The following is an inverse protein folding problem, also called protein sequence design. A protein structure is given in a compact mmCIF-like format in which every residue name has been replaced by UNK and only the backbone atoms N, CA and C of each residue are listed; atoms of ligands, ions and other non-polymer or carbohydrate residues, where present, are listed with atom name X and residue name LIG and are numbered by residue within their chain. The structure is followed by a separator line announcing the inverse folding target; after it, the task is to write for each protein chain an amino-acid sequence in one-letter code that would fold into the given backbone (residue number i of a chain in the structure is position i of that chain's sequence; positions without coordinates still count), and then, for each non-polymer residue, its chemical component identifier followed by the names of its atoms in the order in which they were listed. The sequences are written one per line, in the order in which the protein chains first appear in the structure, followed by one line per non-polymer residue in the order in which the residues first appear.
data_IF_284265765551
#
_entry.id   IF_284265765551
#
_cell.length_a   1.000
_cell.length_b   1.000
_cell.length_c   1.000
_cell.angle_alpha   90.00
_cell.angle_beta   90.00
_cell.angle_gamma   90.00
#
_symmetry.space_group_name_H-M   'P 1'
#
loop_
_entity.id
_entity.type
_entity.pdbx_description
1 polymer ?
#
# COMPACT_ATOMS: atom_id res chain seq x y z
N UNK A 1 10.39 -4.87 17.21
CA UNK A 1 11.23 -5.30 16.85
C UNK A 1 12.88 -4.69 16.62
N UNK A 2 14.03 -5.00 17.02
CA UNK A 2 15.00 -4.26 16.68
C UNK A 2 15.49 -3.53 15.83
N UNK A 3 15.75 -2.41 15.80
CA UNK A 3 15.94 -1.44 15.33
C UNK A 3 17.42 -1.70 14.39
N UNK A 4 17.19 -1.37 12.86
CA UNK A 4 18.79 -1.57 12.04
C UNK A 4 19.83 -1.07 12.78
N UNK A 5 21.03 -2.11 13.18
CA UNK A 5 21.89 -1.35 13.64
C UNK A 5 23.11 -1.03 12.20
N UNK A 6 24.15 -0.32 12.99
CA UNK A 6 25.39 -0.20 12.21
C UNK A 6 26.14 -0.96 12.27
N UNK A 7 26.36 -2.03 12.71
CA UNK A 7 27.01 -3.63 12.26
C UNK A 7 25.77 -4.54 11.49
N UNK A 8 24.74 -4.77 11.37
CA UNK A 8 24.11 -5.15 10.98
C UNK A 8 24.38 -4.32 9.14
N UNK A 9 24.20 -2.88 8.65
CA UNK A 9 24.24 -2.43 7.61
C UNK A 9 25.75 -2.32 7.14
N UNK A 10 26.99 -2.65 8.08
CA UNK A 10 28.43 -3.57 7.55
C UNK A 10 28.33 -4.98 6.89
N UNK A 11 27.64 -5.40 7.80
CA UNK A 11 27.71 -7.00 7.57
C UNK A 11 27.26 -7.32 6.31
N UNK A 12 25.96 -7.16 6.18
CA UNK A 12 25.25 -6.80 4.97
C UNK A 12 25.71 -6.19 3.65
N UNK A 13 26.95 -5.42 3.68
CA UNK A 13 27.68 -4.84 2.58
C UNK A 13 27.22 -3.67 1.87
N UNK A 14 26.10 -2.89 2.63
CA UNK A 14 25.22 -1.69 2.34
C UNK A 14 26.52 -0.70 2.06
N UNK A 15 27.28 -0.06 2.68
CA UNK A 15 28.37 0.57 2.67
C UNK A 15 29.31 0.52 0.93
N UNK A 16 29.22 -0.67 0.52
CA UNK A 16 30.11 -0.55 -1.16
C UNK A 16 29.04 0.24 -1.38
N UNK A 17 29.19 1.23 -2.94
CA UNK A 17 28.94 2.11 -3.74
C UNK A 17 29.38 1.19 -5.21
N UNK A 18 29.17 2.19 -6.07
CA UNK A 18 29.40 1.73 -7.44
C UNK A 18 31.17 2.48 -7.83
N UNK A 19 31.63 2.09 -8.95
CA UNK A 19 33.06 2.13 -9.47
C UNK A 19 33.55 3.96 -9.30
N UNK A 20 34.36 4.33 -9.11
CA UNK A 20 34.69 5.73 -9.41
C UNK A 20 34.48 6.63 -10.72
N UNK A 21 34.55 5.63 -11.51
CA UNK A 21 34.07 6.01 -12.72
C UNK A 21 32.65 6.01 -13.17
N UNK A 22 31.29 5.41 -12.62
CA UNK A 22 30.45 5.63 -12.41
C UNK A 22 29.60 6.06 -11.39
N UNK A 23 29.84 7.42 -10.67
CA UNK A 23 28.93 7.81 -9.72
C UNK A 23 28.63 9.37 -10.05
N UNK A 24 27.40 9.79 -9.40
CA UNK A 24 26.37 10.82 -9.92
C UNK A 24 27.21 11.75 -8.96
N UNK A 25 27.64 13.12 -8.97
CA UNK A 25 28.34 14.56 -8.36
C UNK A 25 27.34 14.47 -7.39
N UNK A 26 26.03 14.57 -7.43
CA UNK A 26 24.82 15.12 -6.18
C UNK A 26 24.85 13.80 -5.13
N UNK A 27 25.43 12.88 -5.18
CA UNK A 27 25.67 11.66 -4.17
C UNK A 27 26.70 11.91 -3.30
N UNK A 28 27.65 13.14 -3.95
CA UNK A 28 28.95 13.49 -3.16
C UNK A 28 28.34 13.66 -1.51
N UNK A 29 27.44 14.20 -0.95
CA UNK A 29 27.33 14.48 0.21
C UNK A 29 27.19 13.36 1.27
N UNK A 30 26.95 12.20 0.53
CA UNK A 30 26.69 10.84 0.86
C UNK A 30 27.52 9.81 0.74
N UNK A 31 28.58 10.00 -0.04
CA UNK A 31 29.73 9.27 0.07
C UNK A 31 30.87 9.22 1.16
N UNK A 32 31.17 8.82 1.64
CA UNK A 32 32.66 8.95 2.69
C UNK A 32 33.85 8.96 1.76
N UNK A 33 34.11 7.82 1.25
CA UNK A 33 35.58 8.00 0.93
C UNK A 33 35.63 7.10 -0.84
N UNK A 34 36.59 6.73 -0.95
CA UNK A 34 36.58 5.78 -1.82
C UNK A 34 38.15 5.06 -1.77
N UNK A 35 37.91 3.60 -1.93
CA UNK A 35 39.12 2.58 -1.88
C UNK A 35 39.07 1.50 -2.84
N UNK A 36 40.30 1.32 -3.32
CA UNK A 36 40.45 0.42 -4.49
C UNK A 36 39.44 0.82 -5.67
N UNK A 37 39.30 1.89 -6.33
CA UNK A 37 38.19 2.41 -7.17
C UNK A 37 36.61 2.16 -6.88
N UNK A 38 36.39 1.84 -5.61
CA UNK A 38 34.72 1.65 -5.51
C UNK A 38 34.97 2.94 -4.17
N UNK A 39 33.47 3.59 -4.70
CA UNK A 39 33.07 4.73 -3.24
C UNK A 39 32.18 3.90 -2.36
N UNK A 40 32.87 4.67 -0.72
CA UNK A 40 32.02 3.85 0.24
C UNK A 40 31.10 5.05 0.75
N UNK A 41 29.73 4.96 1.06
CA UNK A 41 28.81 4.94 1.62
C UNK A 41 28.70 5.16 2.54
N UNK A 42 28.20 6.54 3.59
CA UNK A 42 28.50 7.02 4.47
C UNK A 42 27.27 6.29 5.54
N UNK A 43 27.93 5.31 6.10
CA UNK A 43 26.18 4.30 6.42
C UNK A 43 25.66 5.32 7.51
N UNK A 44 26.34 6.32 8.41
CA UNK A 44 25.60 7.09 9.54
C UNK A 44 24.22 8.18 8.87
N UNK A 45 24.57 8.50 7.54
CA UNK A 45 23.82 9.52 6.73
C UNK A 45 22.64 8.50 6.44
N UNK A 46 23.09 7.08 6.30
CA UNK A 46 22.46 5.65 5.93
C UNK A 46 20.77 5.67 6.97
N UNK A 47 21.74 5.14 8.22
CA UNK A 47 20.95 5.30 9.06
C UNK A 47 19.91 6.04 9.69
N UNK A 48 20.20 7.61 9.34
CA UNK A 48 19.20 8.47 9.87
C UNK A 48 18.43 9.12 8.74
N UNK A 49 18.34 8.56 7.48
CA UNK A 49 17.79 8.63 6.94
C UNK A 49 16.75 7.76 6.50
N UNK A 50 17.23 6.53 6.84
CA UNK A 50 16.18 4.93 6.83
C UNK A 50 15.52 5.15 8.02
N UNK A 51 15.92 6.06 9.32
CA UNK A 51 15.14 6.19 10.42
C UNK A 51 13.55 6.92 10.22
N UNK A 52 14.20 8.24 9.25
CA UNK A 52 13.37 8.96 8.90
C UNK A 52 11.98 8.49 8.13
N UNK A 53 12.42 7.64 7.41
CA UNK A 53 11.24 6.49 6.25
C UNK A 53 10.79 5.75 7.00
N UNK A 54 11.51 5.07 8.06
CA UNK A 54 10.83 4.42 8.89
C UNK A 54 9.35 4.83 9.64
N UNK A 55 9.94 6.19 10.03
CA UNK A 55 8.75 6.83 11.03
C UNK A 55 7.51 7.40 10.30
N UNK A 56 8.09 7.36 8.73
CA UNK A 56 6.80 8.03 7.95
C UNK A 56 5.85 6.53 7.46
N UNK A 57 6.76 5.52 7.00
CA UNK A 57 6.36 3.87 6.49
C UNK A 57 4.98 3.88 7.67
N UNK A 58 5.89 3.88 9.08
CA UNK A 58 5.00 3.34 10.23
C UNK A 58 3.82 4.07 9.97
N UNK A 59 3.45 5.48 10.17
CA UNK A 59 2.54 6.54 9.81
C UNK A 59 1.74 5.98 8.72
N UNK A 60 2.15 5.69 7.88
CA UNK A 60 1.01 5.39 6.11
C UNK A 60 0.19 3.84 6.97
N UNK A 61 1.23 3.06 7.40
CA UNK A 61 0.68 1.60 7.65
C UNK A 61 -0.24 1.72 8.89
N UNK A 62 -0.20 2.46 9.97
CA UNK A 62 -1.04 2.79 11.06
C UNK A 62 -2.30 3.46 10.42
N UNK A 63 -2.70 4.12 9.27
CA UNK A 63 -3.92 4.96 8.73
C UNK A 63 -4.22 3.72 8.16
N UNK A 64 -3.96 2.58 7.58
CA UNK A 64 -4.53 1.61 7.16
C UNK A 64 -4.04 1.63 5.57
N UNK A 65 -2.86 2.25 5.44
CA UNK A 65 -2.79 2.60 3.40
C UNK A 65 -1.91 1.85 3.39
N UNK A 66 -1.92 1.50 1.83
CA UNK A 66 -1.00 0.68 0.98
C UNK A 66 0.18 1.22 0.44
N UNK A 67 1.55 0.06 0.39
CA UNK A 67 2.89 1.05 0.16
C UNK A 67 2.74 -0.10 -1.43
N UNK A 68 3.59 0.15 -2.05
CA UNK A 68 3.85 -0.54 -3.35
C UNK A 68 5.24 -0.66 -3.50
N UNK A 69 5.74 -1.87 -3.38
CA UNK A 69 7.17 -2.13 -3.95
C UNK A 69 7.35 -2.17 -5.08
N UNK A 70 8.63 -2.04 -5.40
CA UNK A 70 9.27 -1.70 -6.63
C UNK A 70 10.42 -2.29 -7.45
N UNK A 71 11.31 -2.96 -7.73
CA UNK A 71 12.57 -3.61 -7.73
C UNK A 71 12.28 -4.72 -9.25
N UNK A 72 12.89 -3.75 -10.38
CA UNK A 72 12.86 -4.94 -11.92
C UNK A 72 14.61 -5.43 -12.03
N UNK A 73 15.33 -4.95 -10.80
CA UNK A 73 16.73 -5.58 -10.82
C UNK A 73 16.38 -7.21 -10.24
N UNK A 74 17.35 -7.75 -10.97
CA UNK A 74 17.20 -9.58 -10.72
C UNK A 74 17.56 -9.78 -9.53
N UNK A 75 18.40 -9.00 -8.69
CA UNK A 75 18.79 -9.38 -7.05
C UNK A 75 17.92 -8.89 -6.25
N UNK A 76 16.67 -8.39 -6.74
CA UNK A 76 15.84 -7.55 -6.25
C UNK A 76 14.66 -8.44 -6.18
N UNK A 77 14.21 -8.85 -7.29
CA UNK A 77 12.72 -9.19 -7.86
C UNK A 77 12.12 -10.17 -6.53
N UNK A 78 13.35 -11.35 -6.34
CA UNK A 78 12.48 -12.61 -5.75
C UNK A 78 11.65 -12.02 -4.25
N UNK A 79 13.15 -11.21 -3.40
CA UNK A 79 13.20 -10.44 -2.17
C UNK A 79 11.89 -9.76 -1.84
N UNK A 80 11.41 -8.78 -3.04
CA UNK A 80 10.10 -8.18 -2.84
C UNK A 80 9.28 -8.14 -3.06
N UNK A 81 9.17 -9.75 -4.13
CA UNK A 81 7.44 -10.41 -4.45
C UNK A 81 8.01 -11.17 -2.86
N UNK A 82 8.48 -12.10 -2.45
CA UNK A 82 8.32 -12.49 -1.01
C UNK A 82 7.90 -11.63 -0.06
N UNK A 83 8.37 -10.86 0.51
CA UNK A 83 8.24 -9.97 1.80
C UNK A 83 7.17 -8.62 1.39
N UNK A 84 7.12 -8.53 -0.24
CA UNK A 84 5.47 -7.56 -0.12
C UNK A 84 4.24 -8.92 -0.13
N UNK A 85 4.13 -9.98 -0.12
CA UNK A 85 3.33 -10.46 -0.55
C UNK A 85 2.99 -11.54 1.26
N UNK A 86 4.14 -11.75 2.03
CA UNK A 86 4.07 -11.60 3.13
C UNK A 86 3.43 -10.51 4.23
N UNK A 87 3.94 -9.33 3.78
CA UNK A 87 2.87 -8.06 4.44
C UNK A 87 1.83 -7.57 3.62
N UNK A 88 1.49 -8.61 2.92
CA UNK A 88 0.21 -8.39 2.07
C UNK A 88 -0.07 -7.28 1.50
N UNK A 89 1.08 -6.48 1.04
CA UNK A 89 1.07 -5.34 0.33
C UNK A 89 1.45 -5.75 -1.42
N UNK A 90 1.78 -4.60 -2.12
CA UNK A 90 1.19 -4.48 -3.81
C UNK A 90 2.97 -4.51 -3.80
N UNK A 91 3.03 -5.01 -4.60
CA UNK A 91 4.75 -5.13 -5.73
C UNK A 91 4.34 -5.24 -7.32
N UNK A 92 5.78 -4.82 -7.67
CA UNK A 92 6.09 -4.83 -9.24
C UNK A 92 7.44 -5.54 -9.10
N UNK A 93 8.42 -6.63 -9.64
CA UNK A 93 9.12 -7.21 -9.53
C UNK A 93 9.64 -7.44 -11.22
N UNK A 94 9.51 -7.48 -12.12
CA UNK A 94 9.24 -7.80 -13.73
C UNK A 94 9.84 -6.60 -14.00
N UNK A 95 8.83 -5.70 -14.79
CA UNK A 95 8.48 -4.19 -15.20
C UNK A 95 7.91 -3.53 -14.75
N UNK A 96 8.12 -2.05 -15.10
CA UNK A 96 7.33 -1.15 -15.23
C UNK A 96 6.99 -0.57 -16.27
N UNK A 97 5.45 -0.73 -16.14
CA UNK A 97 4.48 -0.33 -17.49
C UNK A 97 4.73 0.75 -17.35
N UNK A 98 4.80 1.43 -18.23
CA UNK A 98 4.83 3.23 -18.45
C UNK A 98 3.13 3.95 -17.88
N UNK A 99 2.65 4.37 -17.20
CA UNK A 99 1.53 4.50 -17.20
C UNK A 99 0.45 4.12 -15.99
N UNK A 100 1.45 2.98 -15.38
CA UNK A 100 0.54 1.90 -13.83
C UNK A 100 0.27 3.12 -13.00
N UNK A 101 0.78 4.11 -12.53
CA UNK A 101 -0.19 4.60 -11.26
C UNK A 101 -0.47 6.50 -12.51
N UNK A 102 -0.39 6.31 -13.48
CA UNK A 102 -0.89 8.20 -14.23
C UNK A 102 -1.68 7.58 -15.43
N UNK A 103 -1.64 6.82 -15.44
CA UNK A 103 -2.72 6.04 -16.20
C UNK A 103 -3.51 4.73 -15.92
N UNK A 104 -3.88 4.72 -14.97
CA UNK A 104 -4.21 3.55 -13.90
C UNK A 104 -5.68 2.35 -14.37
N UNK A 105 -6.39 3.81 -14.82
CA UNK A 105 -8.00 2.85 -15.62
C UNK A 105 -7.47 2.06 -16.75
N UNK A 106 -6.41 2.51 -17.50
CA UNK A 106 -6.36 1.61 -18.46
C UNK A 106 -5.35 0.17 -18.06
N UNK A 107 -4.70 0.69 -16.68
CA UNK A 107 -4.12 -0.64 -16.66
C UNK A 107 -5.05 -1.67 -15.53
N UNK A 108 -6.26 -1.07 -15.41
CA UNK A 108 -7.70 -1.38 -14.31
C UNK A 108 -8.25 -2.29 -15.26
N UNK A 109 -8.27 -2.03 -16.89
CA UNK A 109 -8.70 -2.53 -18.08
C UNK A 109 -8.11 -3.99 -18.16
N UNK A 110 -6.67 -4.00 -18.33
CA UNK A 110 -5.89 -5.12 -18.33
C UNK A 110 -5.80 -5.83 -17.07
N UNK A 111 -5.69 -5.58 -15.81
CA UNK A 111 -5.96 -6.81 -14.60
C UNK A 111 -7.53 -7.32 -14.64
N UNK A 112 -8.49 -6.51 -15.31
CA UNK A 112 -10.12 -7.10 -15.69
C UNK A 112 -9.64 -8.10 -16.75
N UNK A 113 -9.20 -7.72 -17.53
CA UNK A 113 -9.17 -8.53 -18.93
C UNK A 113 -8.09 -10.40 -18.45
N UNK A 114 -7.27 -9.32 -17.24
CA UNK A 114 -6.41 -11.04 -16.91
C UNK A 114 -7.22 -11.97 -15.97
N UNK A 115 -8.08 -11.19 -14.86
CA UNK A 115 -9.30 -12.01 -14.01
C UNK A 115 -10.10 -12.91 -15.02
N UNK A 116 -10.76 -11.88 -16.02
CA UNK A 116 -11.87 -12.62 -16.77
C UNK A 116 -10.88 -13.96 -17.63
N UNK A 117 -9.93 -13.77 -18.02
CA UNK A 117 -8.75 -15.19 -18.54
C UNK A 117 -9.27 -16.32 -17.65
N UNK A 118 -8.43 -15.91 -16.59
CA UNK A 118 -8.27 -17.09 -15.43
C UNK A 118 -9.74 -17.22 -15.17
N UNK A 119 -10.55 -16.50 -14.82
CA UNK A 119 -11.94 -17.39 -14.46
C UNK A 119 -12.32 -18.60 -15.74
N UNK A 120 -12.27 -17.94 -16.97
CA UNK A 120 -12.57 -18.55 -18.06
C UNK A 120 -11.69 -20.02 -18.08
N UNK A 121 -9.93 -19.82 -17.34
CA UNK A 121 -10.09 -21.18 -17.34
C UNK A 121 -9.77 -21.90 -16.00
N UNK A 122 -10.33 -21.62 -15.16
CA UNK A 122 -10.94 -22.50 -14.19
C UNK A 122 -11.97 -23.15 -14.65
N UNK A 123 -13.30 -22.44 -14.92
CA UNK A 123 -14.30 -23.25 -15.86
C UNK A 123 -14.34 -23.94 -17.02
N UNK A 124 -13.12 -24.15 -17.30
CA UNK A 124 -12.85 -25.09 -18.59
C UNK A 124 -12.98 -24.74 -19.55
N UNK A 125 -13.54 -23.53 -19.62
CA UNK A 125 -13.52 -23.38 -21.33
C UNK A 125 -12.58 -23.02 -22.43
N UNK A 126 -11.19 -23.45 -22.04
CA UNK A 126 -9.95 -23.79 -22.57
C UNK A 126 -9.68 -24.85 -23.39
N UNK A 127 -11.03 -25.74 -22.88
CA UNK A 127 -10.69 -27.37 -23.36
C UNK A 127 -12.00 -27.45 -24.78
N UNK A 128 -12.35 -26.33 -24.22
CA UNK A 128 -13.83 -26.73 -26.05
C UNK A 128 -13.17 -25.73 -26.91
N UNK A 129 -11.79 -24.91 -26.64
CA UNK A 129 -11.39 -24.17 -27.33
C UNK A 129 -10.75 -25.08 -28.59
N UNK A 130 -9.78 -24.28 -29.32
CA UNK A 130 -8.92 -25.37 -30.37
C UNK A 130 -7.59 -25.18 -29.71
N UNK A 131 -6.60 -26.31 -29.60
CA UNK A 131 -5.67 -25.93 -28.80
C UNK A 131 -4.66 -24.75 -29.34
N UNK A 132 -4.62 -23.91 -30.44
CA UNK A 132 -3.86 -23.28 -30.84
C UNK A 132 -4.21 -21.56 -30.23
N UNK A 133 -5.56 -21.64 -30.02
CA UNK A 133 -6.15 -20.78 -28.89
C UNK A 133 -6.05 -21.22 -27.88
N UNK A 134 -6.02 -21.94 -26.79
CA UNK A 134 -5.80 -22.22 -25.65
C UNK A 134 -4.92 -21.97 -25.14
N UNK A 135 -3.56 -22.25 -26.08
CA UNK A 135 -2.28 -22.02 -25.84
C UNK A 135 -2.44 -20.71 -25.96
N UNK A 136 -2.62 -19.83 -27.11
CA UNK A 136 -2.37 -18.44 -27.21
C UNK A 136 -3.01 -17.33 -25.67
N UNK A 137 -4.30 -18.04 -25.46
CA UNK A 137 -4.55 -17.33 -24.35
C UNK A 137 -4.21 -18.04 -22.81
N UNK A 138 -3.43 -18.71 -22.43
CA UNK A 138 -2.55 -19.21 -21.74
C UNK A 138 -1.06 -18.16 -21.58
N UNK A 139 -0.57 -17.91 -22.98
CA UNK A 139 0.60 -17.24 -22.75
C UNK A 139 0.24 -16.19 -22.26
N UNK A 140 -1.41 -15.32 -22.76
CA UNK A 140 -1.51 -14.33 -22.62
C UNK A 140 -1.42 -14.30 -20.66
N UNK A 141 -2.25 -15.37 -20.05
CA UNK A 141 -2.45 -14.96 -18.71
C UNK A 141 -1.16 -14.73 -18.33
N UNK A 142 -0.33 -15.83 -18.91
CA UNK A 142 1.64 -15.81 -18.01
C UNK A 142 1.96 -14.57 -17.93
N UNK A 143 1.53 -13.79 -19.01
CA UNK A 143 2.33 -12.34 -19.55
C UNK A 143 1.84 -11.24 -18.96
N UNK A 144 0.44 -11.56 -18.25
CA UNK A 144 -0.49 -10.32 -17.82
C UNK A 144 0.17 -11.05 -16.31
N UNK A 145 0.47 -12.12 -15.82
CA UNK A 145 0.59 -12.49 -14.34
C UNK A 145 1.55 -12.15 -14.60
N UNK A 146 2.79 -12.21 -15.15
CA UNK A 146 3.96 -11.60 -14.67
C UNK A 146 4.45 -10.26 -14.69
N UNK A 147 3.44 -9.28 -15.30
CA UNK A 147 3.74 -7.74 -15.32
C UNK A 147 2.82 -7.57 -13.84
N UNK A 148 1.62 -7.66 -13.89
CA UNK A 148 0.13 -7.50 -13.53
C UNK A 148 -0.24 -7.90 -11.96
N UNK A 149 0.67 -9.25 -11.74
CA UNK A 149 0.59 -10.07 -10.87
C UNK A 149 0.47 -9.19 -9.68
N UNK A 150 1.16 -8.56 -8.94
CA UNK A 150 1.97 -8.21 -7.62
C UNK A 150 0.87 -6.37 -7.06
N UNK A 151 0.07 -6.59 -8.83
CA UNK A 151 -0.85 -5.27 -8.45
C UNK A 151 -2.14 -5.64 -8.70
N UNK A 152 -2.78 -6.80 -9.21
CA UNK A 152 -4.05 -7.15 -9.06
C UNK A 152 -5.14 -7.27 -8.26
N UNK A 153 -5.16 -6.91 -7.07
CA UNK A 153 -5.92 -6.78 -5.40
C UNK A 153 -5.79 -4.92 -5.25
N UNK A 154 -4.70 -4.14 -6.54
CA UNK A 154 -4.91 -2.93 -6.30
C UNK A 154 -5.76 -2.46 -6.57
N UNK A 155 -6.76 -1.77 -5.89
CA UNK A 155 -8.37 -0.85 -6.46
C UNK A 155 -7.90 0.53 -6.38
N UNK A 156 -6.82 1.12 -5.47
CA UNK A 156 -6.51 2.43 -5.31
C UNK A 156 -5.32 2.61 -5.59
N UNK A 157 -4.65 3.95 -5.84
CA UNK A 157 -3.28 4.14 -6.18
C UNK A 157 -2.74 4.07 -4.61
N UNK A 158 -1.60 3.96 -4.52
CA UNK A 158 -0.67 3.93 -3.59
C UNK A 158 0.02 4.42 -2.54
N UNK A 159 -0.54 4.85 -1.55
CA UNK A 159 0.00 6.24 -0.93
C UNK A 159 1.48 6.27 -0.45
N UNK A 160 2.29 5.06 -0.90
CA UNK A 160 3.60 5.13 -0.78
C UNK A 160 4.44 4.22 -1.83
N UNK A 161 5.12 4.61 -2.36
CA UNK A 161 6.43 3.59 -3.16
C UNK A 161 7.87 3.43 -2.09
N UNK A 162 8.23 2.28 -2.26
CA UNK A 162 9.47 1.78 -2.11
C UNK A 162 10.11 0.96 -3.01
N UNK A 163 11.32 2.08 -3.41
CA UNK A 163 11.88 1.54 -4.93
C UNK A 163 12.95 0.92 -4.47
N UNK A 164 13.54 0.27 -5.01
CA UNK A 164 15.19 -0.24 -5.33
C UNK A 164 15.63 0.02 -6.59
N UNK A 165 16.92 0.49 -6.52
CA UNK A 165 17.58 1.36 -7.57
C UNK A 165 16.89 2.27 -8.28
N UNK A 166 16.90 3.48 -8.47
CA UNK A 166 16.19 4.42 -8.49
C UNK A 166 16.60 4.84 -10.56
N UNK A 167 17.69 4.80 -10.51
CA UNK A 167 18.12 4.48 -12.21
C UNK A 167 17.67 3.59 -12.70
N UNK A 168 17.29 2.37 -12.29
CA UNK A 168 16.31 1.81 -13.23
C UNK A 168 14.48 1.90 -13.42
N UNK A 169 14.65 2.26 -11.91
CA UNK A 169 13.10 2.60 -12.21
C UNK A 169 12.30 4.55 -12.08
N UNK A 170 13.55 5.30 -13.10
CA UNK A 170 12.66 6.16 -13.15
C UNK A 170 11.43 6.38 -13.39
N UNK A 171 10.70 5.91 -14.10
CA UNK A 171 9.33 5.97 -14.62
C UNK A 171 8.53 5.89 -13.87
N UNK A 172 8.90 4.97 -12.36
CA UNK A 172 8.09 5.26 -11.29
C UNK A 172 7.99 6.51 -10.55
N UNK A 173 9.32 6.87 -10.33
CA UNK A 173 9.66 7.92 -9.79
C UNK A 173 8.94 8.71 -10.35
N UNK A 174 8.88 8.88 -11.70
CA UNK A 174 8.42 10.23 -12.40
C UNK A 174 7.46 10.34 -12.40
N UNK A 175 6.38 9.06 -12.20
CA UNK A 175 4.97 8.94 -11.98
C UNK A 175 4.67 9.35 -10.75
N UNK A 176 5.52 8.83 -9.54
CA UNK A 176 5.20 9.51 -8.49
C UNK A 176 5.35 10.51 -7.81
N UNK A 177 6.19 11.61 -8.37
CA UNK A 177 6.67 12.96 -8.68
C UNK A 177 5.17 13.28 -8.97
N UNK A 178 4.74 13.56 -10.23
CA UNK A 178 3.51 13.80 -10.75
C UNK A 178 2.43 13.67 -9.83
N UNK A 179 2.38 12.73 -9.09
CA UNK A 179 0.83 12.66 -8.48
C UNK A 179 1.02 12.59 -6.92
N UNK A 180 2.32 12.81 -6.92
CA UNK A 180 2.53 13.52 -5.46
C UNK A 180 2.52 12.66 -4.33
N UNK A 181 2.97 11.38 -4.76
CA UNK A 181 2.92 9.95 -3.89
C UNK A 181 4.68 10.03 -3.57
N UNK A 182 4.54 9.60 -2.08
CA UNK A 182 5.54 9.60 -1.32
C UNK A 182 6.51 8.73 -1.61
N UNK A 183 7.45 8.87 -1.71
CA UNK A 183 9.00 8.15 -2.41
C UNK A 183 9.80 8.10 -1.26
N UNK A 184 10.27 6.60 -1.21
CA UNK A 184 11.67 6.07 0.11
C UNK A 184 12.18 4.99 -1.04
N UNK A 185 13.45 5.36 -1.41
CA UNK A 185 14.33 4.88 -2.18
C UNK A 185 15.50 4.18 -1.50
N UNK A 186 16.24 2.92 -1.97
CA UNK A 186 17.44 2.84 -1.86
C UNK A 186 18.15 3.67 -2.97
N UNK A 187 19.26 4.26 -2.38
CA UNK A 187 20.06 4.61 -3.69
C UNK A 187 21.30 4.75 -3.68
N UNK A 188 22.39 4.02 -4.64
CA UNK A 188 23.83 4.01 -4.72
C UNK A 188 24.48 5.02 -5.73
N UNK A 189 25.12 5.35 -5.18
CA UNK A 189 26.22 6.17 -5.87
C UNK A 189 26.25 6.80 -6.90
N UNK A 190 25.51 6.13 -8.52
CA UNK A 190 25.48 6.32 -9.44
C UNK A 190 24.15 7.07 -9.69
N UNK A 191 22.77 6.69 -8.65
CA UNK A 191 21.60 7.49 -9.05
C UNK A 191 21.28 9.33 -8.32
N UNK A 192 20.04 9.40 -9.19
CA UNK A 192 20.49 10.82 -8.67
C UNK A 192 19.16 10.99 -7.05
N UNK A 193 19.80 12.26 -6.35
CA UNK A 193 18.71 11.98 -4.93
C UNK A 193 17.49 12.34 -5.32
N UNK A 194 17.93 13.50 -6.01
CA UNK A 194 16.89 14.91 -5.74
C UNK A 194 15.80 14.39 -6.72
N UNK A 195 14.78 14.59 -5.88
CA UNK A 195 13.30 14.66 -6.27
C UNK A 195 12.61 12.78 -5.77
N UNK A 196 13.35 12.61 -4.95
CA UNK A 196 12.89 11.53 -4.08
C UNK A 196 12.52 12.20 -2.49
N UNK A 197 11.74 11.81 -1.96
CA UNK A 197 11.31 12.24 -0.54
C UNK A 197 12.22 11.72 0.40
N UNK A 198 12.41 10.58 0.46
CA UNK A 198 12.96 9.80 1.48
C UNK A 198 14.11 8.66 0.87
N UNK A 199 15.64 9.76 0.57
CA UNK A 199 16.50 8.45 -0.08
C UNK A 199 17.33 8.27 1.24
N UNK A 200 17.69 6.73 1.20
CA UNK A 200 18.90 6.27 2.15
C UNK A 200 19.81 5.38 1.16
N UNK A 201 20.94 6.48 1.60
CA UNK A 201 21.96 5.82 0.76
C UNK A 201 22.67 4.51 0.73
N UNK A 202 22.73 3.53 -0.02
CA UNK A 202 23.29 2.06 0.18
C UNK A 202 23.45 1.42 -1.01
N UNK A 203 23.76 0.43 -1.03
CA UNK A 203 24.68 -0.76 -2.41
C UNK A 203 23.24 -1.52 -2.54
N UNK A 204 22.73 -1.28 -3.83
CA UNK A 204 21.71 -1.86 -4.59
C UNK A 204 21.49 -3.16 -5.61
N UNK A 205 23.34 -3.35 -4.73
CA UNK A 205 23.60 -4.51 -5.75
C UNK A 205 23.66 -5.70 -4.91
N UNK A 206 23.83 -5.34 -3.33
CA UNK A 206 24.15 -6.59 -2.40
C UNK A 206 22.33 -6.92 -2.13
N UNK A 207 21.98 -8.46 -2.55
CA UNK A 207 21.20 -9.04 -2.12
C UNK A 207 20.76 -9.24 -0.62
N UNK A 208 22.10 -9.03 0.15
CA UNK A 208 22.15 -9.17 1.71
C UNK A 208 21.53 -7.76 2.29
N UNK A 209 21.84 -6.57 1.51
CA UNK A 209 21.56 -5.06 1.68
C UNK A 209 20.07 -4.62 1.23
N UNK A 210 19.94 -5.47 0.13
CA UNK A 210 18.32 -5.39 -0.56
C UNK A 210 17.18 -6.01 0.68
N UNK A 211 17.68 -7.01 1.09
CA UNK A 211 17.28 -8.14 1.74
C UNK A 211 16.93 -7.42 3.30
N UNK A 212 17.95 -6.86 3.95
CA UNK A 212 17.77 -6.25 5.35
C UNK A 212 16.49 -5.09 4.74
N UNK A 213 16.63 -4.23 3.96
CA UNK A 213 15.95 -2.94 4.15
C UNK A 213 14.37 -3.42 4.03
N UNK A 214 14.53 -4.31 2.64
CA UNK A 214 13.11 -4.90 2.29
C UNK A 214 12.09 -5.33 3.09
N UNK A 215 12.93 -6.35 4.13
CA UNK A 215 12.49 -7.57 5.18
C UNK A 215 12.15 -6.09 6.38
N UNK A 216 12.87 -5.40 6.37
CA UNK A 216 12.83 -4.36 7.95
C UNK A 216 11.39 -3.57 7.26
N UNK A 217 11.26 -3.29 6.53
CA UNK A 217 9.97 -2.18 5.87
C UNK A 217 8.66 -2.87 5.41
N UNK A 218 8.69 -4.91 5.11
CA UNK A 218 7.59 -4.99 5.41
C UNK A 218 7.36 -5.27 6.63
N UNK A 219 8.11 -5.73 7.71
CA UNK A 219 7.58 -5.81 9.47
C UNK A 219 7.43 -4.91 9.60
N UNK A 220 7.78 -3.12 9.58
CA UNK A 220 6.82 -2.44 9.83
C UNK A 220 5.42 -2.15 9.03
N UNK A 221 5.36 -2.90 7.90
CA UNK A 221 3.88 -2.86 7.19
C UNK A 221 3.14 -3.87 7.72
N UNK A 222 3.76 -5.26 8.70
CA UNK A 222 2.65 -6.01 9.31
C UNK A 222 2.22 -5.30 10.39
N UNK A 223 2.87 -4.89 11.40
CA UNK A 223 3.44 -3.56 12.67
C UNK A 223 2.10 -3.01 12.43
N UNK A 224 2.12 -2.05 11.67
CA UNK A 224 1.43 -0.65 11.39
C UNK A 224 -0.08 -1.21 11.05
N UNK A 225 -0.31 -2.50 10.00
CA UNK A 225 -1.44 -3.20 10.07
C UNK A 225 -2.21 -3.72 11.02
N UNK A 226 -1.53 -4.49 11.88
CA UNK A 226 -1.80 -4.80 13.46
C UNK A 226 -2.53 -4.24 14.19
N UNK A 227 -1.89 -2.44 13.95
CA UNK A 227 -2.29 -1.46 15.20
C UNK A 227 -3.99 -0.72 13.77
N UNK A 228 -3.41 -0.53 13.06
CA UNK A 228 -5.01 -0.74 12.14
C UNK A 228 -5.93 -1.57 12.43
N UNK A 229 -5.60 -2.58 12.55
CA UNK A 229 -7.42 -3.68 12.61
C UNK A 229 -7.33 -3.98 14.06
N UNK A 230 -6.82 -3.44 15.00
CA UNK A 230 -6.76 -3.25 16.22
C UNK A 230 -7.82 -1.46 16.52
N UNK A 231 -7.18 -1.15 16.37
CA UNK A 231 -7.92 0.21 16.07
C UNK A 231 -9.81 0.60 15.26
N UNK A 232 -9.42 -0.38 14.32
CA UNK A 232 -10.77 -0.26 13.61
C UNK A 232 -12.05 -1.68 14.33
N UNK A 233 -11.40 -2.59 15.21
CA UNK A 233 -12.41 -3.34 16.25
C UNK A 233 -12.70 -2.98 17.23
N UNK A 234 -12.02 -1.68 17.77
CA UNK A 234 -12.17 -0.94 18.96
C UNK A 234 -13.37 -0.13 18.87
N UNK A 235 -13.31 0.62 17.56
CA UNK A 235 -14.34 1.63 17.08
C UNK A 235 -16.02 0.48 16.68
N UNK A 236 -15.57 -0.54 16.31
CA UNK A 236 -16.62 -1.90 16.21
C UNK A 236 -17.17 -2.24 16.89
N UNK A 237 -16.50 -2.12 18.72
CA UNK A 237 -17.22 -2.64 19.46
C UNK A 237 -18.41 -1.53 19.47
N UNK A 238 -19.67 -2.02 20.09
CA UNK A 238 -20.83 -1.75 20.25
C UNK A 238 -20.94 -0.49 21.98
N UNK A 239 -21.59 0.59 21.71
CA UNK A 239 -21.23 0.88 22.75
C UNK A 239 -22.44 0.22 23.93
N UNK A 240 -21.79 -0.27 25.18
CA UNK A 240 -22.94 -1.08 25.75
C UNK A 240 -23.36 -0.37 26.41
N UNK A 241 -24.79 -0.17 26.35
CA UNK A 241 -26.07 -0.20 27.11
C UNK A 241 -25.66 1.21 28.06
N UNK A 242 -26.11 2.58 27.90
CA UNK A 242 -26.62 3.77 28.47
C UNK A 242 -27.93 2.83 29.48
N UNK A 243 -28.11 2.70 30.66
CA UNK A 243 -29.40 2.01 30.92
C UNK A 243 -30.29 3.60 30.78
N UNK A 244 -31.21 3.37 30.27
CA UNK A 244 -32.30 4.26 29.83
C UNK A 244 -32.63 4.77 31.55
N UNK A 245 -33.13 6.05 31.76
CA UNK A 245 -34.25 6.13 33.25
C UNK A 245 -35.42 5.55 33.19
N UNK A 246 -36.00 4.90 34.18
CA UNK A 246 -37.06 4.15 34.34
C UNK A 246 -38.77 5.34 34.28
N UNK A 247 -39.35 4.78 33.60
CA UNK A 247 -40.32 5.44 33.16
C UNK A 247 -41.22 4.65 34.65
N UNK A 248 -42.03 5.76 35.12
CA UNK A 248 -43.22 5.94 36.07
C UNK A 248 -43.82 4.88 35.95
N UNK A 249 -44.63 3.83 36.72
CA UNK A 249 -45.79 2.81 36.40
C UNK A 249 -46.83 3.45 37.06
N UNK A 250 -48.15 3.53 36.76
CA UNK A 250 -49.39 3.75 36.54
C UNK A 250 -50.16 2.88 36.49
N UNK A 251 -50.04 1.91 37.84
CA UNK A 251 -51.27 1.07 38.45
C UNK A 251 -52.27 1.58 39.36
N UNK A 252 -53.63 1.97 38.60
CA UNK A 252 -54.33 1.26 39.76
C UNK A 252 -55.89 1.57 39.12
N UNK A 253 -56.19 -0.05 39.16
CA UNK A 253 -57.74 -0.38 38.57
C UNK A 253 -58.98 0.04 39.56
N UNK A 254 -60.14 -0.16 38.98
CA UNK A 254 -61.37 -0.35 39.97
C UNK A 254 -62.15 1.09 40.30
N UNK A 255 -63.29 0.79 39.45
CA UNK A 255 -64.64 1.27 39.73
C UNK A 255 -65.58 1.78 39.15
N UNK A 256 -66.62 1.09 38.69
CA UNK A 256 -68.17 0.93 38.75
C UNK A 256 -68.28 1.86 37.45
N UNK A 257 -69.06 0.76 36.74
CA UNK A 257 -70.79 0.35 35.43
C UNK A 257 -71.56 1.44 36.29
N UNK A 258 -72.30 2.85 35.89
CA UNK A 258 -73.65 2.90 36.08
C UNK A 258 -73.56 3.75 34.43
N UNK A 259 -74.92 3.62 34.29
CA UNK A 259 -75.48 3.92 33.25
C UNK A 259 -76.26 5.30 32.29
N UNK A 260 -76.39 5.37 31.19
CA UNK A 260 -77.76 6.29 30.67
C UNK A 260 -77.02 7.64 30.37
N UNK A 261 -77.59 8.22 29.86
CA UNK A 261 -78.51 8.40 28.16
C UNK A 261 -78.54 9.50 27.50
N UNK A 262 -78.49 9.60 25.93
CA UNK A 262 -78.93 10.38 24.98
C UNK A 262 -78.85 12.19 25.24
N UNK A 263 -77.88 12.47 24.35
CA UNK A 263 -79.06 13.68 23.54
C UNK A 263 -77.92 14.50 22.86
N UNK A 264 -77.69 14.45 21.17
CA UNK A 264 -78.27 15.55 20.46
C UNK A 264 -77.82 16.46 20.54
N UNK A 265 -77.25 17.03 19.05
CA UNK A 265 -77.28 18.34 18.10
C UNK A 265 -77.01 19.40 18.63
N UNK A 266 -75.89 20.03 17.84
CA UNK A 266 -75.58 21.43 16.80
C UNK A 266 -74.66 21.90 16.62
N UNK A 267 -74.42 22.29 15.11
CA UNK A 267 -74.16 23.10 14.46
C UNK A 267 -73.39 24.00 15.24
N UNK A 268 -72.39 25.27 13.93
CA UNK A 268 -72.72 25.17 12.34
C UNK A 268 -71.32 26.41 12.64
N UNK A 269 -70.77 26.74 11.34
CA UNK A 269 -70.08 27.80 10.55
C UNK A 269 -68.83 27.66 11.02
N UNK A 270 -67.73 27.73 10.24
CA UNK A 270 -67.87 27.78 8.62
C UNK A 270 -67.33 29.64 8.59
N UNK A 271 -66.92 30.15 8.86
CA UNK A 271 -65.80 31.17 7.96
C UNK A 271 -64.11 31.59 7.42
N UNK A 272 -64.30 31.36 6.12
CA UNK A 272 -63.10 31.44 5.17
C UNK A 272 -62.66 32.92 4.69
N UNK A 273 -61.57 33.23 4.43
CA UNK A 273 -60.22 34.30 4.27
C UNK A 273 -60.95 35.82 4.75
N UNK A 274 -60.48 36.47 3.62
CA UNK A 274 -58.81 36.68 3.14
C UNK A 274 -57.73 37.70 3.75
N UNK A 275 -56.66 37.69 2.69
CA UNK A 275 -56.42 38.09 1.86
C UNK A 275 -54.44 37.42 1.25
#
# INVERSE_FOLDING_TARGET
MPEITMKQLLQAGVHFGHQTTHWNPKMKKYIHSARNGIHIVDLQKTLIKFREAELFIKKITEAGKKILFVATKRQAQEIIKQEAERCGMYFVNQRWLGGTMTNFSTIRKSIDRLLKLEKMEEEGEFERLHKKEALTKRKEIEKLNKFLGGIKKMRELPHALFIIDTQKEKIALAEAKILGIKTFALVDTNCDPVGIDFPFPGNDDAVRAINLFTTRVADIALEGQEVFQASRKETEKPEEQKPEPPKPSNENDQGEKVTAEVDQNSEDKGKKVPV
#
